data_IF_803436660592
#
_entry.id   IF_803436660592
#
_cell.length_a   1.000
_cell.length_b   1.000
_cell.length_c   1.000
_cell.angle_alpha   90.00
_cell.angle_beta   90.00
_cell.angle_gamma   90.00
#
_symmetry.space_group_name_H-M   'P 1'
#
loop_
_entity.id
_entity.type
_entity.pdbx_description
1 polymer ?
#
# COMPACT_ATOMS: atom_id res chain seq x y z
N UNK A 1 -7.76 -12.01 -15.33
CA UNK A 1 -8.75 -10.91 -15.54
C UNK A 1 -8.42 -9.97 -13.84
N UNK A 2 -7.85 -9.09 -13.62
CA UNK A 2 -7.54 -8.37 -12.05
C UNK A 2 -8.31 -7.90 -12.08
N UNK A 3 -9.98 -8.02 -11.16
CA UNK A 3 -10.63 -6.67 -10.50
C UNK A 3 -10.53 -6.11 -9.76
N UNK A 4 -9.66 -5.75 -9.63
CA UNK A 4 -8.70 -4.90 -8.37
C UNK A 4 -9.84 -3.53 -8.29
N UNK A 5 -10.42 -2.83 -9.05
CA UNK A 5 -10.55 -1.54 -8.78
C UNK A 5 -12.57 -1.55 -8.59
N UNK A 6 -12.54 -1.98 -7.61
CA UNK A 6 -13.99 -1.05 -6.95
C UNK A 6 -14.13 0.12 -6.98
N UNK A 7 -14.90 0.94 -7.41
CA UNK A 7 -15.13 2.10 -7.15
C UNK A 7 -15.28 2.22 -5.77
N UNK A 8 -14.78 3.43 -5.33
CA UNK A 8 -14.88 4.18 -4.08
C UNK A 8 -15.19 5.84 -4.01
N UNK A 9 -15.59 6.37 -2.72
CA UNK A 9 -16.01 8.06 -3.33
C UNK A 9 -14.90 8.40 -2.47
N UNK A 10 -13.73 9.67 -3.51
CA UNK A 10 -13.09 9.93 -2.96
C UNK A 10 -13.20 10.77 -1.64
N UNK A 11 -14.20 11.67 -1.72
CA UNK A 11 -15.38 12.03 -0.65
C UNK A 11 -14.77 11.48 0.75
N UNK A 12 -15.33 10.30 1.01
CA UNK A 12 -15.32 9.28 2.00
C UNK A 12 -13.66 9.07 2.57
N UNK A 13 -12.39 9.68 1.74
CA UNK A 13 -11.25 9.43 2.12
C UNK A 13 -10.81 10.41 2.80
N UNK A 14 -10.57 9.96 3.96
CA UNK A 14 -10.19 10.40 5.34
C UNK A 14 -8.30 10.89 5.09
N UNK A 15 -7.62 12.01 5.85
CA UNK A 15 -6.42 12.27 6.13
C UNK A 15 -5.36 11.23 5.92
N UNK A 16 -6.00 10.23 7.23
CA UNK A 16 -5.09 8.72 8.15
C UNK A 16 -5.04 8.33 6.56
N UNK A 17 -5.91 7.81 5.64
CA UNK A 17 -5.68 7.26 4.67
C UNK A 17 -5.08 7.84 3.41
N UNK A 18 -5.30 9.14 3.09
CA UNK A 18 -4.20 9.93 2.27
C UNK A 18 -2.80 9.88 2.62
N UNK A 19 -2.75 9.99 3.87
CA UNK A 19 -0.81 10.21 4.58
C UNK A 19 -0.64 8.61 4.46
N UNK A 20 -1.50 7.25 4.31
CA UNK A 20 -1.31 5.91 4.53
C UNK A 20 -0.60 6.12 3.01
N UNK A 21 -1.26 5.86 1.95
CA UNK A 21 -1.29 5.82 0.71
C UNK A 21 0.01 6.99 0.16
N UNK A 22 0.38 7.72 0.91
CA UNK A 22 1.14 8.52 0.40
C UNK A 22 2.90 7.81 0.78
N UNK A 23 2.84 7.18 1.89
CA UNK A 23 3.95 6.11 2.85
C UNK A 23 4.05 5.65 2.00
N UNK A 24 3.24 4.18 1.71
CA UNK A 24 3.44 3.32 0.30
C UNK A 24 4.50 3.78 -1.22
N UNK A 25 3.86 5.06 -1.64
CA UNK A 25 4.60 5.78 -2.68
C UNK A 25 5.83 6.13 -2.27
N UNK A 26 6.07 6.30 -0.83
CA UNK A 26 7.62 6.77 -0.62
C UNK A 26 8.56 5.74 -0.50
N UNK A 27 7.50 4.92 0.23
CA UNK A 27 8.47 3.88 0.15
C UNK A 27 8.96 2.62 -0.79
N UNK A 28 8.02 2.88 -1.64
CA UNK A 28 8.46 1.86 -3.05
C UNK A 28 9.59 2.67 -3.78
N UNK A 29 10.01 3.42 -3.54
CA UNK A 29 10.74 4.40 -4.00
C UNK A 29 12.13 4.37 -3.33
N UNK A 30 12.16 3.88 -2.21
CA UNK A 30 13.20 3.88 -1.12
C UNK A 30 13.71 2.53 -1.18
N UNK A 31 14.88 1.96 -1.03
CA UNK A 31 15.29 0.95 -0.84
C UNK A 31 15.44 0.65 0.53
N UNK A 32 14.20 -0.19 0.68
CA UNK A 32 13.81 -0.43 2.57
C UNK A 32 15.25 -1.33 2.85
N UNK A 33 15.34 -1.10 3.75
CA UNK A 33 16.48 -1.99 4.88
C UNK A 33 16.09 -3.25 4.82
N UNK A 34 15.12 -3.47 5.21
CA UNK A 34 14.78 -4.95 5.19
C UNK A 34 14.07 -5.70 3.84
N UNK A 35 14.07 -4.90 2.66
CA UNK A 35 13.62 -5.21 1.40
C UNK A 35 12.28 -5.24 1.40
N UNK A 36 11.46 -4.97 2.54
CA UNK A 36 9.67 -4.35 2.44
C UNK A 36 9.54 -2.86 2.17
N UNK A 37 9.37 -2.75 1.64
CA UNK A 37 8.77 -1.34 1.65
C UNK A 37 7.34 -0.72 2.58
N UNK A 38 6.28 -2.04 2.35
CA UNK A 38 5.38 -1.61 3.74
C UNK A 38 5.56 -1.80 5.16
N UNK A 39 7.15 -2.52 5.64
CA UNK A 39 7.07 -2.32 7.06
C UNK A 39 7.69 -0.72 7.07
N UNK A 40 8.51 0.30 5.88
CA UNK A 40 9.26 1.10 6.24
C UNK A 40 7.54 2.12 5.91
N UNK A 41 6.99 1.90 5.18
CA UNK A 41 5.56 2.46 5.01
C UNK A 41 4.64 2.66 6.23
N UNK A 42 4.32 1.58 6.88
CA UNK A 42 4.00 1.78 8.88
C UNK A 42 4.95 2.51 9.62
N UNK A 43 6.39 2.28 9.26
CA UNK A 43 7.31 3.09 9.96
C UNK A 43 6.72 4.73 9.54
N UNK A 44 7.05 5.16 8.56
CA UNK A 44 7.14 6.25 8.08
C UNK A 44 5.47 7.56 8.20
N UNK A 45 4.13 6.39 8.26
CA UNK A 45 2.98 6.77 8.75
C UNK A 45 3.28 7.28 10.16
N UNK A 46 3.85 5.78 11.28
CA UNK A 46 3.93 6.37 12.71
C UNK A 46 4.50 7.70 12.68
N UNK A 47 5.80 7.88 12.29
CA UNK A 47 6.25 9.07 12.56
C UNK A 47 5.90 9.96 12.26
N UNK A 48 4.83 10.16 10.93
CA UNK A 48 4.18 11.34 10.59
C UNK A 48 3.42 11.91 10.93
N UNK A 49 2.07 10.90 11.62
CA UNK A 49 1.40 11.27 12.30
C UNK A 49 1.45 11.12 14.00
N UNK A 50 2.18 10.98 14.29
CA UNK A 50 2.38 10.26 15.84
C UNK A 50 1.44 9.01 16.42
N UNK A 51 0.93 8.26 15.60
CA UNK A 51 -0.17 7.28 15.66
C UNK A 51 0.48 6.27 16.31
N UNK A 52 0.55 5.47 17.52
CA UNK A 52 0.85 4.25 17.85
C UNK A 52 1.02 2.97 16.77
N UNK A 53 -0.14 2.95 16.48
CA UNK A 53 -0.69 2.04 15.23
C UNK A 53 -1.49 2.52 14.33
N UNK A 54 -1.35 1.88 13.02
CA UNK A 54 -2.29 2.34 11.57
C UNK A 54 -3.66 2.21 12.04
N UNK A 55 -4.86 2.83 12.02
CA UNK A 55 -6.15 3.40 12.32
C UNK A 55 -7.10 2.28 11.62
N UNK A 56 -8.30 1.86 12.28
CA UNK A 56 -9.17 1.06 11.16
C UNK A 56 -9.47 2.05 9.95
N UNK A 57 -9.46 1.52 8.88
CA UNK A 57 -10.46 2.74 7.73
C UNK A 57 -11.54 1.74 7.43
N UNK A 58 -12.27 2.93 7.14
CA UNK A 58 -13.80 2.50 6.47
C UNK A 58 -13.70 1.86 5.00
N UNK A 59 -14.50 1.38 4.59
CA UNK A 59 -14.96 0.33 2.87
C UNK A 59 -14.24 1.27 1.83
N UNK A 60 -14.70 2.85 2.00
CA UNK A 60 -14.36 3.57 0.62
C UNK A 60 -12.54 3.98 1.34
N UNK A 61 -12.29 3.84 2.43
CA UNK A 61 -10.50 4.25 2.35
C UNK A 61 -9.87 3.08 2.45
N UNK A 62 -10.48 2.15 2.41
CA UNK A 62 -10.09 0.30 2.78
C UNK A 62 -9.61 -0.39 0.83
N UNK A 63 -10.31 0.69 -0.16
CA UNK A 63 -10.93 0.45 -1.24
C UNK A 63 -9.53 1.28 -2.42
N UNK A 64 -9.81 2.99 -1.63
CA UNK A 64 -8.41 3.22 -2.03
C UNK A 64 -7.38 3.32 -1.47
N UNK A 65 -7.14 2.86 -0.64
CA UNK A 65 -5.35 1.99 -0.14
C UNK A 65 -5.24 0.66 -0.79
N UNK A 66 -6.13 -0.39 -0.77
CA UNK A 66 -5.88 -1.12 -2.43
C UNK A 66 -5.43 -0.77 -4.11
N UNK A 67 -6.33 0.62 -4.25
CA UNK A 67 -5.55 0.68 -5.47
C UNK A 67 -3.94 1.54 -5.26
N UNK A 68 -3.95 2.30 -4.42
CA UNK A 68 -2.63 2.67 -4.17
C UNK A 68 -1.47 1.70 -3.39
N UNK A 69 -1.76 0.64 -3.37
CA UNK A 69 -0.90 -0.51 -3.24
C UNK A 69 -0.55 -1.07 -4.56
N UNK A 70 -1.77 -1.06 -5.50
CA UNK A 70 -1.12 -1.79 -6.62
C UNK A 70 -0.39 -1.00 -7.52
N UNK A 71 -0.42 0.78 -7.63
CA UNK A 71 0.64 1.41 -8.02
C UNK A 71 1.81 1.12 -7.34
N UNK A 72 1.39 0.89 -5.85
CA UNK A 72 2.57 0.68 -5.14
C UNK A 72 3.62 -0.35 -6.03
N UNK A 73 2.64 -1.57 -6.21
CA UNK A 73 3.64 -2.59 -6.72
C UNK A 73 3.97 -1.84 -7.95
N UNK A 74 3.34 -1.49 -8.73
CA UNK A 74 4.07 -0.92 -10.09
C UNK A 74 5.38 0.05 -10.07
N UNK A 75 5.43 0.78 -8.97
CA UNK A 75 6.87 1.50 -8.64
C UNK A 75 7.41 0.93 -8.26
N UNK A 76 7.58 -0.28 -7.76
CA UNK A 76 8.97 -0.97 -6.83
C UNK A 76 9.00 -1.64 -7.96
N UNK A 77 8.08 -2.30 -9.26
CA UNK A 77 9.08 -3.39 -10.33
C UNK A 77 9.58 -2.20 -11.29
N UNK A 78 8.97 -0.81 -11.19
CA UNK A 78 10.00 0.21 -12.20
C UNK A 78 11.74 0.14 -11.89
N UNK A 79 12.29 -0.64 -11.24
CA UNK A 79 13.97 -0.91 -11.26
C UNK A 79 14.72 -2.13 -11.58
N UNK A 80 13.91 -3.27 -12.23
CA UNK A 80 14.20 -4.31 -13.47
C UNK A 80 12.50 -5.36 -13.88
N UNK A 81 12.30 -5.52 -14.66
CA UNK A 81 10.79 -5.95 -15.56
C UNK A 81 11.72 -7.35 -16.09
N UNK A 82 12.37 -8.01 -15.52
CA UNK A 82 12.76 -9.48 -16.09
C UNK A 82 11.60 -10.52 -16.30
N UNK A 83 10.69 -10.58 -15.64
CA UNK A 83 9.69 -11.42 -15.74
C UNK A 83 7.90 -10.75 -15.03
N UNK A 84 7.37 -11.34 -15.84
CA UNK A 84 5.63 -11.43 -15.26
C UNK A 84 5.36 -12.27 -13.90
N UNK A 85 6.32 -12.99 -13.55
CA UNK A 85 6.42 -13.45 -12.03
C UNK A 85 6.70 -12.63 -10.99
N UNK A 86 7.93 -11.75 -11.25
CA UNK A 86 8.45 -10.49 -10.30
C UNK A 86 6.77 -9.96 -9.93
N UNK A 87 6.24 -9.12 -10.84
CA UNK A 87 4.83 -8.54 -10.75
C UNK A 87 3.60 -8.90 -9.78
N UNK A 88 3.99 -10.76 -9.91
CA UNK A 88 2.81 -11.32 -9.25
C UNK A 88 3.45 -12.03 -7.75
N UNK A 89 4.49 -11.36 -7.39
CA UNK A 89 5.16 -12.07 -6.48
C UNK A 89 5.41 -10.79 -5.66
N UNK A 90 5.48 -9.21 -6.03
CA UNK A 90 5.66 -7.99 -5.57
C UNK A 90 4.38 -7.43 -5.18
N UNK A 91 3.01 -8.02 -5.89
CA UNK A 91 1.79 -8.27 -5.61
C UNK A 91 1.26 -8.91 -4.69
N UNK A 92 1.63 -10.06 -4.78
CA UNK A 92 0.83 -11.03 -3.50
C UNK A 92 1.88 -10.66 -1.88
N UNK A 93 3.09 -10.04 -2.35
CA UNK A 93 3.59 -9.84 -0.77
C UNK A 93 2.73 -8.67 -0.73
N UNK A 94 2.67 -7.48 -1.28
CA UNK A 94 1.32 -6.03 -0.56
C UNK A 94 0.39 -7.09 -0.09
N UNK A 95 -0.23 -7.64 -0.89
CA UNK A 95 -1.35 -8.53 -0.32
C UNK A 95 -1.59 -9.36 1.03
N UNK A 96 -0.42 -9.90 1.45
CA UNK A 96 -0.22 -10.79 2.29
C UNK A 96 -0.16 -9.46 3.44
N UNK A 97 0.82 -8.74 3.18
CA UNK A 97 0.72 -7.27 4.17
C UNK A 97 -0.18 -6.72 4.48
N UNK A 98 -1.26 -6.03 3.29
CA UNK A 98 -2.45 -5.77 3.46
C UNK A 98 -3.87 -6.49 3.99
N UNK A 99 -3.43 -8.00 4.21
CA UNK A 99 -4.55 -8.79 5.23
C UNK A 99 -3.90 -8.31 6.54
N UNK A 100 -2.36 -8.34 6.74
CA UNK A 100 -2.65 -8.08 7.90
C UNK A 100 -2.82 -6.84 9.33
N UNK A 101 -2.56 -6.02 7.82
CA UNK A 101 -3.18 -4.44 8.14
C UNK A 101 -4.84 -4.84 8.50
N UNK A 102 -5.76 -6.01 7.97
CA UNK A 102 -6.86 -5.58 8.06
C UNK A 102 -7.26 -4.94 6.88
N UNK A 103 -6.28 -3.90 5.62
CA UNK A 103 -7.09 -3.53 4.52
C UNK A 103 -8.22 -4.04 3.56
N UNK A 104 -8.13 -5.84 3.81
CA UNK A 104 -8.35 -6.84 2.72
C UNK A 104 -8.74 -7.84 3.10
N UNK A 105 -10.14 -8.57 3.00
CA UNK A 105 -10.03 -9.60 3.41
C UNK A 105 -9.39 -11.29 3.30
#
# INVERSE_FOLDING_TARGET
MSKITGFFNEENVGPEARRLAHCFNLSARMNSKDGNPLTFAEDLFTASTGLAAIPRFNDDENKYLKMQLAETAAILNHGNLDSVADLEEATEVLRQHAKRMGLIR
#
